data_IF_651757483627
#
_entry.id   IF_651757483627
#
_cell.length_a   1.000
_cell.length_b   1.000
_cell.length_c   1.000
_cell.angle_alpha   90.00
_cell.angle_beta   90.00
_cell.angle_gamma   90.00
#
_symmetry.space_group_name_H-M   'P 1'
#
loop_
_entity.id
_entity.type
_entity.pdbx_description
1 polymer ?
#
# COMPACT_ATOMS: atom_id res chain seq x y z
N UNK A 1 7.52 24.87 22.54
CA UNK A 1 8.12 23.91 23.81
C UNK A 1 7.60 22.76 22.76
N UNK A 2 7.41 22.46 21.91
CA UNK A 2 6.62 21.94 20.72
C UNK A 2 6.76 20.65 20.28
N UNK A 3 7.95 19.96 20.60
CA UNK A 3 8.64 18.57 20.03
C UNK A 3 7.69 17.03 20.90
N UNK A 4 6.85 17.21 21.50
CA UNK A 4 5.75 16.25 22.36
C UNK A 4 4.83 15.67 21.60
N UNK A 5 4.23 16.18 20.56
CA UNK A 5 3.24 16.04 19.94
C UNK A 5 3.31 14.97 18.93
N UNK A 6 4.74 15.61 18.23
CA UNK A 6 4.65 14.87 17.11
C UNK A 6 5.46 13.49 16.91
N UNK A 7 5.55 12.69 18.55
CA UNK A 7 5.87 11.39 18.63
C UNK A 7 4.48 9.90 18.85
N UNK A 8 3.69 11.07 18.59
CA UNK A 8 2.18 9.88 18.64
C UNK A 8 1.48 9.07 17.81
N UNK A 9 2.07 9.28 16.33
CA UNK A 9 1.06 9.31 15.37
C UNK A 9 1.84 7.81 14.60
N UNK A 10 3.27 7.13 15.17
CA UNK A 10 4.04 6.19 14.69
C UNK A 10 3.56 4.78 15.04
N UNK A 11 3.38 4.47 15.86
CA UNK A 11 3.03 3.24 16.73
C UNK A 11 1.33 2.19 16.04
N UNK A 12 0.44 3.33 15.78
CA UNK A 12 -0.89 2.59 15.19
C UNK A 12 -0.45 2.26 14.00
N UNK A 13 0.08 3.07 12.48
CA UNK A 13 0.02 3.23 11.57
C UNK A 13 1.30 2.42 11.54
N UNK A 14 2.36 2.05 11.93
CA UNK A 14 3.28 1.03 12.12
C UNK A 14 2.34 -0.66 12.37
N UNK A 15 2.10 -0.51 13.74
CA UNK A 15 1.40 -1.63 13.64
C UNK A 15 0.03 -2.17 12.98
N UNK A 16 -0.37 -0.98 12.26
CA UNK A 16 -1.30 -1.23 10.98
C UNK A 16 -0.26 -1.97 10.12
N UNK A 17 0.52 -1.56 9.61
CA UNK A 17 1.42 -1.56 8.54
C UNK A 17 2.03 -3.00 8.76
N UNK A 18 2.61 -3.80 10.28
CA UNK A 18 3.43 -4.46 10.30
C UNK A 18 1.92 -6.07 10.44
N UNK A 19 1.06 -5.52 10.54
CA UNK A 19 -0.27 -6.60 10.80
C UNK A 19 -0.32 -7.13 9.46
N UNK A 20 -0.54 -5.85 8.90
CA UNK A 20 -1.19 -6.03 7.15
C UNK A 20 -0.02 -6.54 6.20
N UNK A 21 1.36 -6.30 6.41
CA UNK A 21 2.24 -7.19 5.83
C UNK A 21 2.32 -8.75 6.68
N UNK A 22 2.22 -8.63 7.51
CA UNK A 22 2.17 -10.51 8.31
C UNK A 22 0.69 -11.38 7.93
N UNK A 23 -0.30 -10.54 7.42
CA UNK A 23 -1.51 -11.30 7.18
C UNK A 23 -1.53 -11.47 5.44
N UNK A 24 -0.86 -10.44 4.68
CA UNK A 24 -0.08 -10.71 3.53
C UNK A 24 0.32 -11.91 2.91
N UNK A 25 1.49 -12.27 3.89
CA UNK A 25 2.29 -13.60 3.77
C UNK A 25 1.67 -14.92 4.21
N UNK A 26 0.88 -14.76 4.90
CA UNK A 26 -0.09 -16.07 5.75
C UNK A 26 -0.85 -16.74 4.40
N UNK A 27 -1.72 -15.53 3.52
CA UNK A 27 -2.49 -15.33 2.30
C UNK A 27 -2.02 -16.21 1.22
N UNK A 28 -0.41 -15.94 0.90
CA UNK A 28 0.04 -16.46 -0.69
C UNK A 28 0.04 -17.85 -0.96
N UNK A 29 0.10 -18.68 0.36
CA UNK A 29 -0.01 -20.14 0.01
C UNK A 29 -1.15 -21.13 -0.70
N UNK A 30 -1.19 -20.95 -2.08
CA UNK A 30 -1.82 -21.54 -3.47
C UNK A 30 -2.77 -20.62 -4.48
N UNK A 31 -3.74 -20.47 -5.00
CA UNK A 31 -4.04 -19.97 -6.10
C UNK A 31 -5.20 -18.75 -5.54
N UNK A 32 -4.80 -17.21 -6.09
CA UNK A 32 -5.42 -16.72 -5.52
C UNK A 32 -7.06 -16.72 -5.54
N UNK A 33 -7.32 -16.83 -4.49
CA UNK A 33 -9.44 -16.43 -4.30
C UNK A 33 -9.56 -15.11 -3.96
N UNK A 34 -11.01 -15.29 -3.87
CA UNK A 34 -11.62 -13.79 -3.83
C UNK A 34 -11.83 -13.50 -2.01
N UNK A 35 -11.08 -14.55 -1.25
CA UNK A 35 -10.83 -14.06 0.15
C UNK A 35 -9.47 -12.91 -0.40
N UNK A 36 -8.34 -13.44 -0.84
CA UNK A 36 -7.35 -12.49 -0.62
C UNK A 36 -7.58 -10.92 -1.08
N UNK A 37 -8.63 -10.92 -2.67
CA UNK A 37 -9.24 -10.16 -2.75
C UNK A 37 -9.38 -8.78 -1.86
N UNK A 38 -10.53 -9.89 -1.29
CA UNK A 38 -11.38 -8.94 0.35
C UNK A 38 -10.26 -8.76 1.11
N UNK A 39 -9.25 -9.52 1.76
CA UNK A 39 -8.57 -9.18 3.10
C UNK A 39 -7.71 -8.24 2.55
N UNK A 40 -7.18 -7.87 1.27
CA UNK A 40 -6.07 -6.59 0.54
C UNK A 40 -6.88 -4.98 1.00
N UNK A 41 -8.05 -5.48 0.09
CA UNK A 41 -8.70 -4.33 0.11
C UNK A 41 -9.31 -3.75 1.81
N UNK A 42 -9.43 -4.51 2.35
CA UNK A 42 -9.40 -4.37 3.89
C UNK A 42 -8.36 -3.80 4.51
N UNK A 43 -7.02 -4.25 4.20
CA UNK A 43 -6.07 -3.71 4.71
C UNK A 43 -5.67 -2.52 4.42
N UNK A 44 -5.52 -2.37 2.65
CA UNK A 44 -5.63 -1.40 2.42
C UNK A 44 -6.26 0.19 2.65
N UNK A 45 -7.53 -0.25 2.79
CA UNK A 45 -8.30 0.56 3.60
C UNK A 45 -8.00 0.92 4.55
N UNK A 46 -7.64 0.19 5.35
CA UNK A 46 -6.86 0.53 7.01
C UNK A 46 -5.73 1.55 7.11
N UNK A 47 -4.72 0.57 5.94
CA UNK A 47 -3.49 1.35 5.93
C UNK A 47 -3.43 2.74 5.57
N UNK A 48 -4.35 3.00 4.60
CA UNK A 48 -4.97 4.53 3.97
C UNK A 48 -5.62 4.98 5.18
N UNK A 49 -6.70 4.44 5.67
CA UNK A 49 -7.29 5.46 6.72
C UNK A 49 -6.46 5.59 7.87
N UNK A 50 -5.69 4.86 8.47
CA UNK A 50 -4.45 5.58 9.47
C UNK A 50 -3.62 6.61 8.89
N UNK A 51 -2.79 6.49 7.71
CA UNK A 51 -2.01 7.61 7.27
C UNK A 51 -2.46 8.74 7.11
N UNK A 52 -3.46 8.48 6.55
CA UNK A 52 -3.81 9.75 5.70
C UNK A 52 -3.44 11.35 6.41
N UNK A 53 -3.62 11.36 7.15
CA UNK A 53 -3.72 12.49 7.85
C UNK A 53 -2.25 13.27 8.46
N UNK A 54 -1.18 12.24 8.05
CA UNK A 54 -0.10 12.63 8.55
C UNK A 54 0.98 13.28 7.74
N UNK A 55 1.16 14.64 8.20
CA UNK A 55 2.18 15.56 7.11
C UNK A 55 3.69 14.17 6.69
N UNK A 56 3.82 14.01 6.09
CA UNK A 56 5.14 12.87 5.87
C UNK A 56 6.27 13.38 5.09
N UNK A 57 7.38 13.03 5.82
CA UNK A 57 8.35 12.98 5.14
C UNK A 57 8.92 12.33 4.44
N UNK A 58 9.92 12.92 3.23
CA UNK A 58 10.09 11.43 2.24
C UNK A 58 10.37 10.32 2.28
N UNK A 59 11.02 10.07 3.35
CA UNK A 59 11.24 9.17 3.97
C UNK A 59 10.04 7.79 4.18
N UNK A 60 9.55 8.63 4.93
CA UNK A 60 8.12 7.72 5.37
C UNK A 60 7.10 8.07 4.27
N UNK A 61 6.64 8.38 3.38
CA UNK A 61 6.40 8.55 2.06
C UNK A 61 6.62 7.19 1.64
N UNK A 62 8.43 7.23 0.90
CA UNK A 62 8.53 5.37 0.63
C UNK A 62 8.77 4.50 1.35
N UNK A 63 8.16 4.44 2.89
CA UNK A 63 8.17 2.86 3.85
C UNK A 63 6.96 3.33 3.25
N UNK A 64 5.65 4.19 3.36
CA UNK A 64 4.68 3.61 3.18
C UNK A 64 4.34 3.28 1.52
N UNK A 65 4.93 3.72 1.15
CA UNK A 65 4.82 3.15 -0.62
C UNK A 65 5.19 1.38 -0.43
N UNK A 66 6.04 0.91 0.24
CA UNK A 66 6.55 0.12 0.19
C UNK A 66 5.31 -1.03 0.51
N UNK A 67 5.07 -0.52 2.05
CA UNK A 67 3.26 -1.37 2.93
C UNK A 67 2.70 -1.50 1.89
N UNK A 68 1.74 -0.20 1.02
CA UNK A 68 0.92 0.07 0.25
C UNK A 68 1.07 -0.91 -0.62
N UNK A 69 2.00 -1.46 -1.51
CA UNK A 69 2.67 -2.29 -2.61
C UNK A 69 2.46 -3.55 -2.13
N UNK A 70 3.06 -3.78 -0.95
CA UNK A 70 2.81 -5.48 -0.30
C UNK A 70 1.67 -5.58 -0.22
N UNK A 71 0.76 -4.81 0.69
CA UNK A 71 -0.54 -4.95 0.77
C UNK A 71 -1.69 -5.45 -0.42
N UNK A 72 -1.09 -4.55 -1.31
CA UNK A 72 -2.21 -4.50 -2.70
C UNK A 72 -1.77 -5.81 -3.41
N UNK A 73 -0.30 -6.35 -3.70
CA UNK A 73 0.03 -7.43 -3.88
C UNK A 73 -1.50 -9.17 -4.02
N UNK A 74 -2.27 -9.19 -3.09
CA UNK A 74 -2.66 -10.75 -3.38
C UNK A 74 -3.96 -9.69 -4.19
N UNK A 75 -4.52 -8.77 -3.85
CA UNK A 75 -5.59 -7.98 -4.39
C UNK A 75 -5.37 -8.11 -6.49
N UNK A 76 -4.10 -7.65 -6.79
CA UNK A 76 -3.39 -7.48 -7.81
C UNK A 76 -3.47 -9.23 -8.50
N UNK A 77 -3.09 -10.12 -7.67
CA UNK A 77 -2.33 -11.47 -8.34
C UNK A 77 -4.32 -12.13 -8.20
N UNK A 78 -5.12 -11.61 -7.29
CA UNK A 78 -6.30 -12.19 -8.27
C UNK A 78 -6.89 -11.68 -9.61
N UNK A 79 -6.76 -10.51 -9.30
CA UNK A 79 -7.40 -9.65 -10.51
C UNK A 79 -6.59 -10.33 -12.26
N UNK A 80 -5.63 -10.69 -11.99
CA UNK A 80 -4.49 -10.98 -12.89
C UNK A 80 -5.29 -12.81 -13.04
N UNK A 81 -5.34 -13.53 -12.46
CA UNK A 81 -6.14 -14.73 -12.39
C UNK A 81 -7.41 -14.46 -13.20
N UNK A 82 -8.41 -13.88 -12.16
CA UNK A 82 -9.52 -13.72 -13.13
C UNK A 82 -9.74 -13.19 -14.24
N UNK A 83 -8.57 -12.61 -14.89
CA UNK A 83 -8.40 -11.49 -16.64
C UNK A 83 -8.09 -12.82 -17.18
N UNK A 84 -7.01 -14.19 -16.78
CA UNK A 84 -6.46 -14.72 -17.31
C UNK A 84 -7.69 -16.33 -17.33
N UNK A 85 -8.78 -15.94 -16.73
CA UNK A 85 -9.61 -17.32 -16.37
C UNK A 85 -9.41 -18.54 -15.78
N UNK A 86 -7.76 -18.32 -14.75
CA UNK A 86 -7.57 -19.44 -14.07
C UNK A 86 -8.21 -19.33 -12.57
N UNK A 87 -9.23 -18.61 -12.63
CA UNK A 87 -10.08 -18.68 -10.67
C UNK A 87 -10.61 -19.80 -10.91
N UNK A 88 -10.33 -20.89 -9.39
CA UNK A 88 -10.29 -22.17 -8.85
C UNK A 88 -9.57 -22.99 -9.37
N UNK A 89 -8.78 -22.47 -10.31
CA UNK A 89 -7.69 -24.04 -10.92
C UNK A 89 -6.48 -24.22 -9.60
N UNK A 90 -6.03 -25.20 -9.56
CA UNK A 90 -5.20 -25.67 -8.45
C UNK A 90 -4.16 -25.32 -9.16
N UNK A 91 -3.45 -24.53 -9.77
CA UNK A 91 -2.45 -23.90 -10.64
C UNK A 91 -2.51 -22.70 -10.53
N UNK A 92 -1.36 -21.60 -10.18
CA UNK A 92 -1.74 -20.03 -10.14
C UNK A 92 -1.08 -20.32 -11.51
N UNK A 93 -1.49 -18.98 -12.24
CA UNK A 93 -0.59 -18.71 -13.25
C UNK A 93 -0.07 -17.75 -13.11
N UNK A 94 -0.03 -16.95 -11.90
CA UNK A 94 0.97 -15.65 -11.54
C UNK A 94 2.30 -15.99 -11.42
N UNK A 95 2.89 -15.79 -12.56
CA UNK A 95 4.64 -16.09 -12.04
C UNK A 95 5.30 -14.97 -11.42
N UNK A 96 6.45 -15.52 -10.62
CA UNK A 96 6.98 -14.74 -9.22
C UNK A 96 7.64 -13.42 -9.88
N UNK A 97 7.85 -13.35 -10.81
CA UNK A 97 8.54 -12.83 -11.71
C UNK A 97 7.54 -11.29 -11.60
N UNK A 98 6.33 -11.69 -12.28
CA UNK A 98 5.27 -10.56 -12.58
C UNK A 98 5.04 -10.27 -10.93
N UNK A 99 4.59 -10.94 -10.64
CA UNK A 99 4.91 -10.06 -8.54
C UNK A 99 5.92 -9.23 -8.60
N UNK A 100 6.90 -9.32 -8.33
CA UNK A 100 7.96 -8.40 -8.61
C UNK A 100 8.28 -7.41 -9.15
N UNK A 101 7.98 -7.57 -10.42
CA UNK A 101 8.07 -6.29 -11.41
C UNK A 101 6.57 -5.40 -10.99
N UNK A 102 5.57 -5.89 -10.97
CA UNK A 102 4.72 -5.37 -10.22
C UNK A 102 4.37 -4.61 -9.01
N UNK A 103 4.85 -5.47 -7.96
CA UNK A 103 5.70 -4.52 -6.89
C UNK A 103 6.48 -3.17 -6.78
N UNK A 104 7.26 -3.50 -7.52
CA UNK A 104 8.08 -2.40 -7.57
C UNK A 104 7.71 -1.18 -8.37
N UNK A 105 6.57 -1.20 -9.21
CA UNK A 105 5.80 -0.50 -10.17
C UNK A 105 5.02 -0.07 -9.40
N UNK A 106 4.09 -0.52 -8.43
CA UNK A 106 3.42 0.09 -7.69
C UNK A 106 3.70 0.91 -6.52
N UNK A 107 5.38 0.54 -6.05
CA UNK A 107 5.84 1.60 -5.12
C UNK A 107 5.95 2.85 -6.13
N UNK A 108 6.84 2.79 -7.17
CA UNK A 108 7.20 3.88 -7.96
C UNK A 108 5.62 4.74 -7.97
N UNK A 109 4.91 4.33 -9.04
CA UNK A 109 3.69 4.91 -8.45
C UNK A 109 2.94 5.59 -7.62
N UNK A 110 2.76 4.65 -7.02
CA UNK A 110 2.56 5.38 -5.32
C UNK A 110 3.40 6.69 -4.83
N UNK A 111 4.71 6.37 -4.69
CA UNK A 111 5.99 7.40 -4.21
C UNK A 111 5.84 8.23 -4.96
N UNK A 112 5.65 8.51 -6.22
CA UNK A 112 5.35 9.29 -7.29
C UNK A 112 3.68 10.35 -7.00
N UNK A 113 2.65 9.49 -6.57
CA UNK A 113 1.77 10.39 -6.62
C UNK A 113 1.73 11.18 -5.54
N UNK A 114 2.20 10.22 -4.14
CA UNK A 114 2.63 11.05 -2.81
C UNK A 114 3.32 12.35 -3.01
N UNK A 115 4.49 12.12 -3.90
CA UNK A 115 5.50 13.66 -4.01
C UNK A 115 4.45 14.46 -4.54
N UNK A 116 3.84 13.83 -6.09
CA UNK A 116 3.08 14.93 -6.53
C UNK A 116 2.09 15.77 -5.68
N UNK A 117 1.22 15.03 -4.68
CA UNK A 117 -0.13 15.43 -3.84
C UNK A 117 1.12 16.70 -2.67
N UNK A 118 1.55 16.37 -2.48
CA UNK A 118 3.01 16.93 -1.47
C UNK A 118 3.20 18.34 -1.93
N UNK A 119 3.80 18.25 -3.16
CA UNK A 119 4.17 19.46 -4.00
C UNK A 119 3.28 20.78 -4.25
N UNK A 120 1.97 19.72 -4.74
CA UNK A 120 0.56 20.73 -5.00
C UNK A 120 0.11 21.34 -4.00
N UNK A 121 0.01 21.03 -2.63
CA UNK A 121 -0.60 21.44 -1.09
C UNK A 121 0.44 22.61 -0.85
N UNK A 122 1.88 22.56 -1.12
CA UNK A 122 2.44 23.40 -0.75
C UNK A 122 2.62 24.73 -1.18
N UNK A 123 2.53 24.63 -2.96
CA UNK A 123 2.33 25.52 -3.70
C UNK A 123 0.65 26.47 -3.54
N UNK A 124 -0.18 25.84 -2.98
CA UNK A 124 -1.51 26.30 -2.98
C UNK A 124 -1.16 27.21 -1.50
N UNK A 125 -0.52 27.00 -0.60
CA UNK A 125 0.50 27.60 0.45
C UNK A 125 0.46 28.77 0.26
N UNK A 126 1.29 28.83 -0.54
CA UNK A 126 2.07 30.49 -0.65
C UNK A 126 1.19 31.49 -1.18
N UNK A 127 0.43 31.01 -2.48
CA UNK A 127 -0.52 32.05 -2.73
C UNK A 127 -1.80 32.38 -2.23
N UNK A 128 -1.94 31.47 -0.98
CA UNK A 128 -2.96 32.24 -0.32
C UNK A 128 -2.70 33.25 0.46
N UNK A 129 -0.90 33.78 0.72
CA UNK A 129 -0.70 34.85 1.56
C UNK A 129 0.23 35.70 0.66
N UNK A 130 -0.41 35.65 -0.37
CA UNK A 130 0.02 37.22 -1.42
C UNK A 130 -0.92 37.86 -1.72
#
# INVERSE_FOLDING_TARGET
MDNILSNKTDIPALSAAATASSVSIFLASGPYNSLNLITSLTLLCLVCGYTISAKRVRFESLAFSFVVAFVALPGIGYVREYTLGSVGLSTSLVTEDFLLFTWVSVIALIFVMDQLIFQRAAAKSEGATA
#
